data_IF_930752349252
#
_entry.id   IF_930752349252
#
_cell.length_a   1.000
_cell.length_b   1.000
_cell.length_c   1.000
_cell.angle_alpha   90.00
_cell.angle_beta   90.00
_cell.angle_gamma   90.00
#
_symmetry.space_group_name_H-M   'P 1'
#
loop_
_entity.id
_entity.type
_entity.pdbx_description
1 polymer ?
#
# COMPACT_ATOMS: atom_id res chain seq x y z
N UNK A 1 19.90 -29.70 -10.87
CA UNK A 1 19.22 -27.70 -11.07
C UNK A 1 18.15 -28.07 -10.38
N UNK A 2 17.87 -27.68 -9.36
CA UNK A 2 16.76 -27.58 -8.23
C UNK A 2 15.23 -27.25 -8.23
N UNK A 3 15.68 -26.37 -9.28
CA UNK A 3 14.22 -25.80 -10.04
C UNK A 3 13.96 -26.40 -11.40
N UNK A 4 14.69 -27.45 -12.22
CA UNK A 4 14.44 -28.38 -13.35
C UNK A 4 13.89 -28.92 -12.77
N UNK A 5 14.41 -29.93 -12.31
CA UNK A 5 13.97 -31.32 -11.23
C UNK A 5 12.28 -31.13 -10.38
N UNK A 6 12.11 -29.85 -9.82
CA UNK A 6 11.07 -29.41 -9.48
C UNK A 6 9.95 -29.31 -10.96
N UNK A 7 9.79 -28.98 -11.82
CA UNK A 7 9.42 -28.88 -12.80
C UNK A 7 8.94 -30.08 -13.74
N UNK A 8 10.28 -30.87 -13.22
CA UNK A 8 10.04 -32.55 -14.44
C UNK A 8 9.32 -32.98 -12.95
N UNK A 9 9.28 -32.84 -11.95
CA UNK A 9 8.12 -33.35 -10.81
C UNK A 9 7.12 -32.85 -10.72
N UNK A 10 6.63 -32.31 -11.26
CA UNK A 10 5.53 -31.36 -10.88
C UNK A 10 4.95 -30.87 -9.92
N UNK A 11 6.25 -30.40 -8.59
CA UNK A 11 6.09 -29.66 -7.59
C UNK A 11 6.34 -28.35 -7.52
N UNK A 12 6.55 -28.19 -9.09
CA UNK A 12 6.76 -26.38 -9.32
C UNK A 12 5.65 -25.64 -9.14
N UNK A 13 5.35 -24.78 -8.48
CA UNK A 13 4.50 -23.37 -7.94
C UNK A 13 4.32 -22.57 -9.49
N UNK A 14 3.30 -22.48 -10.23
CA UNK A 14 3.08 -21.56 -10.89
C UNK A 14 4.02 -19.67 -10.39
N UNK A 15 4.58 -19.66 -11.84
CA UNK A 15 5.32 -18.49 -11.49
C UNK A 15 4.43 -17.34 -10.49
N UNK A 16 3.49 -17.08 -10.52
CA UNK A 16 2.45 -16.28 -10.14
C UNK A 16 2.72 -16.35 -8.32
N UNK A 17 2.80 -17.96 -8.14
CA UNK A 17 2.36 -17.95 -6.45
C UNK A 17 3.58 -18.27 -5.95
N UNK A 18 4.49 -18.57 -6.47
CA UNK A 18 6.16 -19.05 -6.38
C UNK A 18 6.82 -17.73 -5.43
N UNK A 19 6.45 -16.64 -5.36
CA UNK A 19 6.76 -15.32 -4.77
C UNK A 19 5.87 -15.26 -3.47
N UNK A 20 4.85 -15.55 -3.52
CA UNK A 20 4.02 -15.11 -2.38
C UNK A 20 5.06 -15.08 -0.88
N UNK A 21 5.13 -16.59 -0.48
CA UNK A 21 6.25 -16.92 0.87
C UNK A 21 7.36 -15.69 0.62
N UNK A 22 7.92 -15.02 -0.50
CA UNK A 22 8.60 -13.94 -0.28
C UNK A 22 8.36 -12.31 -0.27
N UNK A 23 6.91 -12.48 -0.39
CA UNK A 23 6.44 -11.12 -0.19
C UNK A 23 5.89 -10.57 1.59
N UNK A 24 6.45 -9.28 1.00
CA UNK A 24 6.71 -8.16 2.26
C UNK A 24 5.32 -8.37 3.17
N UNK A 25 4.07 -8.69 2.96
CA UNK A 25 2.93 -8.62 3.73
C UNK A 25 2.09 -10.12 2.97
N UNK A 26 1.54 -10.59 4.31
CA UNK A 26 0.89 -11.80 3.83
C UNK A 26 -0.59 -11.17 3.07
N UNK A 27 -1.21 -12.13 2.46
CA UNK A 27 -2.87 -11.73 1.93
C UNK A 27 -3.81 -10.90 2.87
N UNK A 28 -3.80 -11.63 4.37
CA UNK A 28 -4.50 -11.14 5.40
C UNK A 28 -4.34 -9.60 5.81
N UNK A 29 -2.40 -9.83 5.80
CA UNK A 29 -2.16 -8.18 6.33
C UNK A 29 -2.10 -7.56 4.51
N UNK A 30 -2.29 -7.45 3.89
CA UNK A 30 -2.70 -6.75 2.53
C UNK A 30 -4.20 -6.39 3.10
N UNK A 31 -4.97 -7.09 2.81
CA UNK A 31 -6.76 -6.66 3.26
C UNK A 31 -6.37 -5.64 4.11
N UNK A 32 -5.86 -5.70 5.42
CA UNK A 32 -6.17 -4.92 6.63
C UNK A 32 -5.46 -3.21 6.06
N UNK A 33 -4.60 -3.41 5.19
CA UNK A 33 -4.13 -2.35 4.65
C UNK A 33 -5.30 -1.80 3.50
N UNK A 34 -6.24 -2.39 2.91
CA UNK A 34 -7.12 -1.56 1.92
C UNK A 34 -7.61 -1.42 2.67
N UNK A 35 -8.28 -2.00 3.77
CA UNK A 35 -9.53 -0.78 4.52
C UNK A 35 -8.84 0.40 5.33
N UNK A 36 -7.95 0.26 5.84
CA UNK A 36 -7.06 1.32 6.37
C UNK A 36 -6.67 2.47 4.96
N UNK A 37 -6.53 1.79 3.86
CA UNK A 37 -6.49 3.48 2.72
C UNK A 37 -8.82 3.60 2.72
N UNK A 38 -8.87 2.55 2.58
CA UNK A 38 -10.75 3.02 2.20
C UNK A 38 -11.34 3.67 3.45
N UNK A 39 -10.72 3.57 5.27
CA UNK A 39 -10.86 4.66 5.87
C UNK A 39 -9.96 5.86 5.83
N UNK A 40 -8.66 6.31 5.45
CA UNK A 40 -8.22 7.36 5.08
C UNK A 40 -9.23 8.13 3.44
N UNK A 41 -9.74 7.44 2.95
CA UNK A 41 -10.66 7.96 1.68
C UNK A 41 -11.61 8.31 2.48
N UNK A 42 -12.21 8.06 3.38
CA UNK A 42 -13.53 8.01 4.16
C UNK A 42 -13.37 9.64 4.79
N UNK A 43 -12.30 9.30 5.83
CA UNK A 43 -11.64 10.45 6.57
C UNK A 43 -10.96 12.09 5.34
N UNK A 44 -11.40 11.95 4.46
CA UNK A 44 -10.62 12.77 3.81
C UNK A 44 -8.71 12.76 3.69
N UNK A 45 -8.24 12.07 4.18
CA UNK A 45 -6.83 11.78 4.06
C UNK A 45 -6.45 11.54 3.36
N UNK A 46 -5.18 12.17 2.44
CA UNK A 46 -4.59 11.75 1.02
C UNK A 46 -3.63 9.97 0.86
N UNK A 47 -4.00 9.28 0.48
CA UNK A 47 -3.33 8.00 0.42
C UNK A 47 -2.18 8.11 -0.23
N UNK A 48 -0.95 8.39 0.41
CA UNK A 48 0.58 8.63 -0.09
C UNK A 48 1.61 8.01 0.01
N UNK A 49 2.52 7.79 0.28
CA UNK A 49 3.71 7.21 0.87
C UNK A 49 3.91 7.97 2.74
N UNK A 50 3.41 9.08 2.71
CA UNK A 50 3.76 9.52 4.27
C UNK A 50 2.54 8.67 5.15
N UNK A 51 1.34 8.31 4.48
CA UNK A 51 -0.01 7.68 5.03
C UNK A 51 0.30 6.49 5.51
N UNK A 52 0.53 5.87 4.24
CA UNK A 52 0.47 4.45 4.17
C UNK A 52 2.09 3.89 5.02
N UNK A 53 3.31 4.17 5.01
CA UNK A 53 4.57 3.59 5.61
C UNK A 53 4.07 3.31 6.74
N UNK A 54 3.75 4.49 7.61
CA UNK A 54 3.63 3.75 8.87
C UNK A 54 3.08 2.82 9.32
N UNK A 55 1.28 2.81 8.64
CA UNK A 55 0.74 1.68 8.60
C UNK A 55 1.55 0.10 8.62
N UNK A 56 2.16 0.52 7.58
CA UNK A 56 2.73 -0.96 6.99
C UNK A 56 4.13 -1.02 8.17
N UNK A 57 5.02 -0.26 8.71
CA UNK A 57 6.31 -0.59 9.43
C UNK A 57 5.01 -0.88 10.72
N UNK A 58 4.14 -0.55 10.99
CA UNK A 58 3.12 -1.06 12.55
C UNK A 58 2.94 -2.64 12.46
N UNK A 59 2.35 -2.64 11.19
CA UNK A 59 2.20 -4.05 10.75
C UNK A 59 3.52 -5.66 11.15
N UNK A 60 4.89 -4.71 10.20
CA UNK A 60 5.78 -5.64 10.82
C UNK A 60 6.51 -5.59 11.75
N UNK A 61 6.35 -4.36 12.42
CA UNK A 61 6.64 -4.19 14.04
C UNK A 61 6.10 -5.05 15.08
N UNK A 62 4.61 -5.60 14.63
CA UNK A 62 4.14 -6.23 15.59
C UNK A 62 4.53 -7.43 14.59
N UNK A 63 4.77 -7.87 14.43
CA UNK A 63 5.81 -9.18 13.63
C UNK A 63 6.96 -9.74 14.35
N UNK A 64 7.70 -8.29 15.15
CA UNK A 64 9.41 -8.53 15.40
C UNK A 64 10.08 -8.18 14.48
N UNK A 65 9.77 -7.93 12.87
CA UNK A 65 10.73 -7.62 12.13
C UNK A 65 10.87 -6.39 12.08
N UNK A 66 12.45 -6.31 12.12
CA UNK A 66 12.62 -4.97 12.33
C UNK A 66 12.94 -3.82 11.16
N UNK A 67 12.60 -3.24 11.71
CA UNK A 67 11.96 -1.96 10.60
C UNK A 67 12.96 -1.04 10.18
N UNK A 68 13.44 -0.63 8.73
CA UNK A 68 14.13 0.56 8.83
C UNK A 68 13.31 1.53 7.56
N UNK A 69 13.51 2.59 7.47
CA UNK A 69 13.23 3.61 6.51
C UNK A 69 13.29 3.51 4.87
N UNK A 70 13.85 2.13 4.65
CA UNK A 70 14.39 1.66 3.08
C UNK A 70 13.35 0.48 3.24
N UNK A 71 12.82 -0.60 4.37
CA UNK A 71 12.35 -1.68 4.38
C UNK A 71 10.84 -1.00 3.26
N UNK A 72 10.02 -0.26 3.52
CA UNK A 72 8.41 0.00 2.32
C UNK A 72 9.27 1.26 1.53
N UNK A 73 9.81 0.77 0.50
CA UNK A 73 10.20 1.55 -0.72
C UNK A 73 8.75 2.62 -1.55
N UNK A 74 9.72 3.60 -2.06
CA UNK A 74 8.46 4.45 -2.50
C UNK A 74 7.64 3.38 -3.79
N UNK A 75 8.40 2.63 -4.46
CA UNK A 75 8.07 1.82 -5.30
C UNK A 75 7.10 0.54 -4.86
N UNK A 76 7.81 0.01 -3.78
CA UNK A 76 6.31 -0.97 -3.21
C UNK A 76 5.00 -0.15 -3.22
N UNK A 77 4.68 1.08 -2.48
CA UNK A 77 3.47 1.58 -2.14
C UNK A 77 3.49 1.98 -3.72
N UNK A 78 3.72 2.39 -4.75
CA UNK A 78 3.27 2.50 -5.64
C UNK A 78 2.78 1.39 -6.68
N UNK A 79 3.37 -0.20 -6.50
CA UNK A 79 3.21 -1.29 -6.67
C UNK A 79 2.00 -2.35 -6.18
N UNK A 80 2.03 -1.62 -4.81
CA UNK A 80 0.74 -2.18 -3.94
C UNK A 80 -0.56 -1.33 -4.61
N UNK A 81 -0.87 -0.16 -4.55
CA UNK A 81 -2.19 0.94 -5.08
C UNK A 81 -2.38 0.23 -6.53
N UNK A 82 -0.92 0.20 -7.26
CA UNK A 82 -1.31 -0.45 -8.81
C UNK A 82 -2.13 -1.83 -8.55
N UNK A 83 -1.39 -2.92 -7.84
CA UNK A 83 -2.23 -4.27 -7.77
C UNK A 83 -4.06 -4.34 -6.91
N UNK A 84 -3.91 -3.31 -6.31
CA UNK A 84 -5.30 -3.27 -5.65
C UNK A 84 -6.21 -1.78 -6.55
N UNK A 85 -6.13 -1.40 -7.21
CA UNK A 85 -6.55 -0.15 -8.31
C UNK A 85 -8.31 -0.40 -8.54
N UNK A 86 -8.18 -1.63 -8.78
CA UNK A 86 -9.86 -2.46 -9.10
C UNK A 86 -11.17 -2.05 -7.45
N UNK A 87 -9.99 -2.67 -5.96
CA UNK A 87 -10.64 -2.05 -5.34
C UNK A 87 -10.96 -1.26 -4.27
N UNK A 88 -9.84 -0.55 -4.56
CA UNK A 88 -9.68 0.95 -4.45
C UNK A 88 -9.59 2.29 -5.21
N UNK A 89 -11.09 2.55 -5.68
CA UNK A 89 -10.86 3.88 -6.37
C UNK A 89 -10.51 4.83 -5.63
N UNK A 90 -9.48 5.83 -6.47
CA UNK A 90 -8.79 6.89 -6.05
C UNK A 90 -9.65 7.80 -6.68
N UNK A 91 -10.30 8.58 -6.50
CA UNK A 91 -11.12 10.04 -6.97
C UNK A 91 -9.71 11.14 -7.26
N UNK A 92 -9.51 11.97 -7.56
CA UNK A 92 -8.15 12.99 -7.75
C UNK A 92 -9.17 13.99 -7.13
N UNK A 93 -9.11 14.37 -5.63
CA UNK A 93 -9.22 15.39 -5.20
C UNK A 93 -8.50 16.77 -5.70
N UNK A 94 -9.73 17.55 -6.51
CA UNK A 94 -9.45 18.67 -7.14
C UNK A 94 -9.04 19.63 -6.26
N UNK A 95 -8.55 20.60 -6.19
CA UNK A 95 -8.00 21.70 -5.48
C UNK A 95 -9.20 22.56 -5.02
N UNK A 96 -9.13 23.04 -3.74
CA UNK A 96 -10.57 23.97 -3.40
C UNK A 96 -10.79 24.80 -4.73
N UNK A 97 -11.91 24.95 -4.74
CA UNK A 97 -12.53 26.18 -5.80
C UNK A 97 -11.79 27.40 -5.36
N UNK A 98 -11.48 27.97 -5.92
CA UNK A 98 -10.70 29.25 -5.77
C UNK A 98 -11.49 30.59 -5.04
N UNK A 99 -12.79 30.37 -5.32
CA UNK A 99 -13.72 31.20 -5.20
C UNK A 99 -14.32 30.60 -3.50
N UNK A 100 -14.71 29.59 -3.43
CA UNK A 100 -15.26 28.92 -2.40
C UNK A 100 -13.55 29.39 -0.84
N UNK A 101 -12.64 29.31 -1.82
CA UNK A 101 -10.78 28.97 -0.76
C UNK A 101 -10.64 30.65 -0.11
N UNK A 102 -11.30 31.32 -0.23
CA UNK A 102 -11.39 33.00 -0.59
C UNK A 102 -12.05 32.72 1.04
N UNK A 103 -12.73 32.39 1.11
CA UNK A 103 -13.91 32.34 2.58
C UNK A 103 -13.04 31.82 3.57
N UNK A 104 -12.40 30.66 3.60
CA UNK A 104 -11.79 30.06 4.70
C UNK A 104 -10.15 30.67 4.73
N UNK A 105 -9.97 31.61 3.72
CA UNK A 105 -8.31 32.67 4.17
C UNK A 105 -9.04 34.38 4.55
N UNK A 106 -9.36 34.46 5.92
CA UNK A 106 -9.28 35.51 6.50
C UNK A 106 -8.27 36.45 6.65
N UNK A 107 -8.04 37.13 5.78
CA UNK A 107 -7.21 38.44 6.01
C UNK A 107 -6.69 38.61 7.33
N UNK A 108 -5.59 37.69 7.79
CA UNK A 108 -5.19 38.67 9.18
C UNK A 108 -4.87 39.95 8.75
N UNK A 109 -5.29 40.95 9.74
CA UNK A 109 -4.84 42.19 9.63
C UNK A 109 -3.34 42.81 10.30
#
# INVERSE_FOLDING_TARGET
YITLTRRINGTALPKKKAHDDQALLTKAEKDTLIEWVQYLGLTGHPVSKRTLRPKVQAILKAKGIAVNDKTVSRTWIRNFLVEYKDTVKFARSHGLDTKRAQAFNFTTV
#
